data_IF_932969270405
#
_entry.id   IF_932969270405
#
_cell.length_a   1.000
_cell.length_b   1.000
_cell.length_c   1.000
_cell.angle_alpha   90.00
_cell.angle_beta   90.00
_cell.angle_gamma   90.00
#
_symmetry.space_group_name_H-M   'P 1'
#
loop_
_entity.id
_entity.type
_entity.pdbx_description
1 polymer ?
#
# COMPACT_ATOMS: atom_id res chain seq x y z
N UNK A 1 31.59 18.73 -14.98
CA UNK A 1 31.66 19.75 -14.02
C UNK A 1 31.59 19.19 -12.76
N UNK A 2 32.04 18.71 -12.17
CA UNK A 2 32.26 18.56 -11.10
C UNK A 2 31.26 19.31 -9.74
N UNK A 3 30.45 19.26 -8.99
CA UNK A 3 29.68 20.02 -8.30
C UNK A 3 30.79 20.64 -6.54
N UNK A 4 30.51 21.56 -6.75
CA UNK A 4 31.00 22.10 -5.55
C UNK A 4 30.54 22.04 -4.38
N UNK A 5 31.71 21.30 -3.98
CA UNK A 5 31.35 20.47 -2.46
C UNK A 5 30.88 21.79 -1.48
N UNK A 6 31.19 22.98 -1.73
CA UNK A 6 30.39 23.97 -1.04
C UNK A 6 29.26 24.66 -1.11
N UNK A 7 28.93 24.35 -2.81
CA UNK A 7 27.52 24.49 -2.50
C UNK A 7 26.72 24.26 -1.70
N UNK A 8 25.41 25.12 -0.79
CA UNK A 8 24.24 25.10 0.12
C UNK A 8 23.97 23.65 -0.39
N UNK A 9 23.45 23.01 -1.45
CA UNK A 9 23.09 21.56 -1.79
C UNK A 9 23.85 20.76 -1.39
N UNK A 10 25.20 20.83 -1.17
CA UNK A 10 26.85 19.87 -0.85
C UNK A 10 26.44 19.84 0.63
N UNK A 11 26.53 21.11 1.31
CA UNK A 11 26.21 21.31 3.02
C UNK A 11 25.13 20.59 3.21
N UNK A 12 23.63 20.43 2.51
CA UNK A 12 22.43 19.86 3.26
C UNK A 12 22.81 18.32 3.30
N UNK A 13 23.34 17.83 2.38
CA UNK A 13 23.86 17.10 2.20
C UNK A 13 24.92 15.74 3.28
N UNK A 14 25.49 16.88 3.54
CA UNK A 14 26.59 16.82 4.51
C UNK A 14 25.57 16.43 6.01
N UNK A 15 25.05 17.52 6.46
CA UNK A 15 24.50 18.02 7.18
C UNK A 15 23.11 16.32 7.21
N UNK A 16 22.99 16.02 6.76
CA UNK A 16 21.74 14.94 6.57
C UNK A 16 22.74 13.36 6.89
N UNK A 17 23.92 13.28 6.62
CA UNK A 17 25.00 12.32 6.75
C UNK A 17 25.06 12.00 8.05
N UNK A 18 25.76 13.58 8.86
CA UNK A 18 26.64 13.62 9.79
C UNK A 18 25.19 13.59 10.79
N UNK A 19 23.45 14.27 11.07
CA UNK A 19 22.57 13.48 11.58
C UNK A 19 22.65 12.03 12.01
N UNK A 20 22.49 10.79 10.61
CA UNK A 20 22.32 9.78 10.98
C UNK A 20 23.33 9.21 11.68
N UNK A 21 24.72 9.97 11.78
CA UNK A 21 25.96 9.26 12.60
C UNK A 21 25.66 9.79 14.10
N UNK A 22 25.28 10.83 14.25
CA UNK A 22 24.83 11.47 16.22
C UNK A 22 24.04 10.47 16.58
N UNK A 23 24.69 9.78 18.00
CA UNK A 23 23.75 9.01 18.57
C UNK A 23 22.30 9.73 19.05
N UNK A 24 21.33 9.03 19.47
CA UNK A 24 20.00 9.66 19.65
C UNK A 24 20.90 10.02 21.37
N UNK A 25 19.86 11.45 21.14
CA UNK A 25 20.09 11.85 23.25
C UNK A 25 18.85 10.74 24.28
N UNK A 26 19.50 11.20 25.46
CA UNK A 26 18.68 10.28 26.54
C UNK A 26 17.18 10.32 26.71
N UNK A 27 16.56 11.33 26.41
CA UNK A 27 15.15 11.51 26.48
C UNK A 27 14.77 10.28 25.02
N UNK A 28 15.49 10.96 23.71
CA UNK A 28 14.64 9.90 22.41
C UNK A 28 14.82 8.59 22.78
N UNK A 29 15.84 8.06 23.73
CA UNK A 29 16.09 7.02 23.81
C UNK A 29 15.17 5.83 24.82
N UNK A 30 14.42 6.99 25.83
CA UNK A 30 13.68 6.77 26.75
C UNK A 30 12.17 6.68 26.09
N UNK A 31 11.92 7.92 25.00
CA UNK A 31 10.53 7.38 24.15
C UNK A 31 10.23 7.06 23.31
N UNK A 32 11.37 6.39 22.82
CA UNK A 32 11.26 5.49 21.40
C UNK A 32 10.23 4.36 21.50
N UNK A 33 10.06 3.75 22.45
CA UNK A 33 9.13 2.40 22.75
C UNK A 33 7.70 3.16 22.67
N UNK A 34 7.19 4.05 23.32
CA UNK A 34 5.88 4.87 23.34
C UNK A 34 5.70 5.15 21.55
N UNK A 35 6.60 5.61 21.11
CA UNK A 35 6.80 6.68 20.14
C UNK A 35 6.30 5.44 18.95
N UNK A 36 6.95 4.33 18.72
CA UNK A 36 6.82 3.38 17.91
C UNK A 36 5.57 2.37 18.08
N UNK A 37 5.32 2.17 19.88
CA UNK A 37 3.52 1.71 20.25
C UNK A 37 2.41 2.38 19.44
N UNK A 38 2.81 4.00 19.39
CA UNK A 38 1.70 4.73 19.16
C UNK A 38 1.64 4.70 17.59
N UNK A 39 2.96 4.76 16.71
CA UNK A 39 2.72 5.18 15.60
C UNK A 39 2.25 4.08 14.96
N UNK A 40 2.24 2.29 15.28
CA UNK A 40 1.98 0.89 15.10
C UNK A 40 0.59 0.67 15.42
N UNK A 41 -0.05 1.62 16.66
CA UNK A 41 -1.51 1.62 16.76
C UNK A 41 -1.81 2.12 15.89
N UNK A 42 -1.73 2.99 15.56
CA UNK A 42 -2.51 4.26 14.13
C UNK A 42 -2.23 3.47 12.96
N UNK A 43 -0.96 2.89 12.23
CA UNK A 43 -1.08 1.97 11.13
C UNK A 43 -1.58 0.64 11.60
N UNK A 44 -1.98 0.19 12.21
CA UNK A 44 -2.73 -1.05 12.72
C UNK A 44 -4.41 -0.50 12.45
N UNK A 45 -4.83 0.35 12.63
CA UNK A 45 -5.96 0.99 12.72
C UNK A 45 -6.30 1.26 10.97
N UNK A 46 -5.50 2.06 10.69
CA UNK A 46 -5.74 2.19 9.27
C UNK A 46 -5.83 1.04 8.24
N UNK A 47 -4.40 0.11 8.44
CA UNK A 47 -4.86 -1.49 8.13
C UNK A 47 -5.99 -2.11 7.88
N UNK A 48 -6.33 -2.26 9.84
CA UNK A 48 -7.68 -2.81 9.71
C UNK A 48 -8.60 -2.09 8.94
N UNK A 49 -8.88 -0.70 8.86
CA UNK A 49 -10.16 -0.07 8.52
C UNK A 49 -9.64 -0.11 6.36
N UNK A 50 -8.75 -0.57 6.40
CA UNK A 50 -8.24 -0.51 4.35
C UNK A 50 -8.60 -1.62 4.12
N UNK A 51 -8.22 -2.83 4.88
CA UNK A 51 -8.74 -4.52 4.78
C UNK A 51 -9.94 -4.99 4.85
N UNK A 52 -10.81 -4.29 6.10
CA UNK A 52 -12.47 -4.17 6.00
C UNK A 52 -12.92 -3.58 5.23
N UNK A 53 -12.87 -2.44 4.47
CA UNK A 53 -13.16 -1.48 3.43
C UNK A 53 -14.34 -2.19 2.59
N UNK A 54 -13.76 -3.27 2.03
CA UNK A 54 -14.73 -4.00 0.91
C UNK A 54 -15.83 -4.05 1.36
N UNK A 55 -15.75 -5.42 2.77
CA UNK A 55 -16.53 -5.64 3.41
C UNK A 55 -17.67 -4.84 3.51
N UNK A 56 -16.87 -3.60 4.40
CA UNK A 56 -18.22 -2.78 4.84
C UNK A 56 -18.87 -1.73 3.96
N UNK A 57 -18.17 -1.75 2.09
CA UNK A 57 -18.96 -1.16 1.23
C UNK A 57 -20.06 -2.19 0.98
N UNK A 58 -19.78 -3.89 1.07
CA UNK A 58 -20.96 -4.81 0.62
C UNK A 58 -21.50 -4.66 1.81
N UNK A 59 -21.52 -4.09 3.13
CA UNK A 59 -22.65 -4.83 3.57
C UNK A 59 -23.23 -3.01 4.22
N UNK A 60 -22.66 -2.34 3.69
CA UNK A 60 -23.04 -0.74 3.57
C UNK A 60 -24.48 -0.88 2.77
N UNK A 61 -24.48 -1.21 1.59
CA UNK A 61 -25.00 -0.98 0.66
C UNK A 61 -26.01 -2.03 0.63
N UNK A 62 -25.69 -3.44 1.24
CA UNK A 62 -27.01 -4.13 1.80
C UNK A 62 -28.04 -3.89 2.95
N UNK A 63 -27.30 -3.00 3.55
CA UNK A 63 -28.14 -2.53 4.54
C UNK A 63 -29.07 -1.33 4.22
N UNK A 64 -28.99 -0.49 3.06
CA UNK A 64 -29.62 0.33 2.64
C UNK A 64 -30.60 -0.27 1.78
N UNK A 65 -31.73 -0.05 2.67
CA UNK A 65 -33.28 -0.21 1.81
C UNK A 65 -33.62 0.86 0.83
N UNK A 66 -33.06 1.73 0.71
CA UNK A 66 -33.62 3.23 -0.40
C UNK A 66 -32.55 2.65 -2.07
N UNK A 67 -31.67 1.69 -1.85
CA UNK A 67 -30.27 1.32 -2.93
C UNK A 67 -31.19 0.10 -2.89
N UNK A 68 -32.19 -0.24 -4.04
CA UNK A 68 -32.12 -1.76 -4.48
C UNK A 68 -32.03 -1.60 -5.88
N UNK A 69 -31.04 -2.28 -6.30
CA UNK A 69 -30.10 -2.57 -7.86
C UNK A 69 -31.32 -2.75 -9.03
N UNK A 70 -32.33 -3.18 -8.43
CA UNK A 70 -33.88 -3.51 -9.21
C UNK A 70 -34.57 -2.23 -8.94
N UNK A 71 -34.56 -0.86 -8.53
CA UNK A 71 -35.12 0.01 -9.28
C UNK A 71 -33.87 0.88 -10.35
N UNK A 72 -32.98 0.86 -10.17
CA UNK A 72 -32.01 1.34 -11.11
C UNK A 72 -32.01 0.51 -12.68
N UNK A 73 -32.19 -0.67 -12.45
CA UNK A 73 -31.90 -1.74 -13.27
C UNK A 73 -33.15 -2.04 -14.62
N UNK A 74 -34.52 -1.50 -14.05
CA UNK A 74 -35.76 -2.00 -14.25
C UNK A 74 -36.27 -0.59 -14.46
N UNK A 75 -35.64 0.69 -13.94
CA UNK A 75 -36.66 1.75 -14.64
C UNK A 75 -35.30 2.52 -14.73
N UNK A 76 -34.30 2.43 -15.30
CA UNK A 76 -33.20 3.18 -15.67
C UNK A 76 -33.00 3.07 -17.32
N UNK A 77 -32.91 4.42 -17.76
CA UNK A 77 -32.47 4.70 -19.41
C UNK A 77 -31.81 3.52 -19.75
N UNK A 78 -31.58 3.47 -20.70
CA UNK A 78 -30.45 1.87 -21.20
C UNK A 78 -29.10 2.23 -21.74
N UNK A 79 -29.44 3.83 -22.17
CA UNK A 79 -28.30 4.87 -22.46
C UNK A 79 -27.45 5.12 -21.24
N UNK A 80 -28.27 5.83 -20.38
CA UNK A 80 -27.83 5.95 -18.79
C UNK A 80 -27.22 4.56 -18.34
N UNK A 81 -27.50 3.09 -18.30
CA UNK A 81 -27.06 2.27 -17.70
C UNK A 81 -25.99 1.77 -18.52
N UNK A 82 -25.64 1.98 -20.12
CA UNK A 82 -24.60 1.44 -20.79
C UNK A 82 -23.38 2.24 -20.02
N UNK A 83 -23.61 3.47 -20.00
CA UNK A 83 -22.71 4.67 -19.58
C UNK A 83 -22.32 4.43 -18.52
N UNK A 84 -22.88 4.24 -17.45
CA UNK A 84 -22.81 3.68 -15.91
C UNK A 84 -22.03 2.51 -15.55
N UNK A 85 -21.94 1.77 -16.71
CA UNK A 85 -21.44 0.43 -16.82
C UNK A 85 -20.54 0.41 -17.18
N UNK A 86 -20.37 1.40 -18.88
CA UNK A 86 -18.62 1.58 -19.47
C UNK A 86 -17.44 2.53 -18.20
N UNK A 87 -18.21 3.26 -17.37
CA UNK A 87 -17.80 4.05 -16.42
C UNK A 87 -17.24 3.58 -15.61
N UNK A 88 -18.24 2.14 -14.42
CA UNK A 88 -17.98 1.73 -13.55
C UNK A 88 -16.55 0.45 -14.22
N UNK A 89 -16.56 -0.05 -15.31
CA UNK A 89 -15.69 -0.95 -15.89
C UNK A 89 -14.35 -0.02 -16.15
N UNK A 90 -14.36 1.11 -17.06
CA UNK A 90 -12.84 1.28 -17.42
C UNK A 90 -12.59 2.34 -16.12
N UNK A 91 -13.38 2.87 -15.51
CA UNK A 91 -12.53 3.76 -14.07
C UNK A 91 -12.56 3.35 -13.08
N UNK A 92 -13.89 2.98 -12.12
CA UNK A 92 -14.00 2.56 -11.30
C UNK A 92 -13.36 0.94 -10.38
N UNK A 93 -13.44 0.28 -11.73
CA UNK A 93 -12.82 -1.32 -11.78
C UNK A 93 -11.19 -0.85 -11.28
N UNK A 94 -10.38 -0.15 -12.43
CA UNK A 94 -8.75 0.23 -12.24
C UNK A 94 -8.81 0.64 -10.52
N UNK A 95 -9.69 1.92 -10.16
CA UNK A 95 -9.45 2.46 -9.19
C UNK A 95 -9.62 1.98 -8.37
N UNK A 96 -10.71 1.66 -7.88
CA UNK A 96 -11.19 0.58 -6.67
C UNK A 96 -10.33 -0.51 -6.50
N UNK A 97 -10.03 -1.47 -7.27
CA UNK A 97 -9.20 -2.44 -7.51
C UNK A 97 -7.67 -1.89 -6.71
N UNK A 98 -7.23 -0.64 -7.51
CA UNK A 98 -5.45 -0.48 -6.65
C UNK A 98 -5.86 0.19 -5.60
N UNK A 99 -7.01 0.99 -5.49
CA UNK A 99 -6.74 1.49 -3.58
C UNK A 99 -7.01 0.56 -2.73
N UNK A 100 -8.01 -0.48 -3.15
CA UNK A 100 -8.12 -2.03 -2.04
C UNK A 100 -6.72 -2.94 -1.82
N UNK A 101 -6.00 -2.95 -2.73
CA UNK A 101 -4.51 -3.53 -2.75
C UNK A 101 -3.45 -2.62 -2.05
N UNK A 102 -3.76 -1.67 -2.90
CA UNK A 102 -2.48 -0.34 -2.77
C UNK A 102 -2.31 -0.04 -1.15
N UNK A 103 -3.95 0.31 -0.17
CA UNK A 103 -3.28 0.88 0.84
C UNK A 103 -3.37 -0.47 1.99
N UNK A 104 -3.87 -1.03 2.10
CA UNK A 104 -3.43 -2.43 2.78
C UNK A 104 -1.72 -2.45 2.47
N UNK A 105 -1.20 -2.63 1.46
CA UNK A 105 -0.26 -2.86 1.14
C UNK A 105 0.94 -1.64 1.60
N UNK A 106 0.16 -0.45 1.78
CA UNK A 106 1.02 0.40 2.15
C UNK A 106 0.99 0.59 3.75
N UNK A 107 -0.11 0.37 4.54
CA UNK A 107 -0.42 0.54 5.66
C UNK A 107 -0.20 -0.61 6.37
N UNK A 108 -0.40 -1.73 6.40
CA UNK A 108 -0.04 -3.05 7.26
C UNK A 108 1.90 -3.20 7.08
N UNK A 109 2.53 -3.24 6.25
CA UNK A 109 3.60 -2.97 6.34
C UNK A 109 4.44 -2.57 7.09
N UNK A 110 3.96 -0.69 7.30
CA UNK A 110 4.11 0.24 8.53
C UNK A 110 3.98 -0.03 9.92
N UNK A 111 2.51 -0.68 10.04
CA UNK A 111 2.17 -1.73 11.30
C UNK A 111 3.26 -2.75 11.60
N UNK A 112 3.79 -3.48 11.14
CA UNK A 112 4.64 -4.67 11.21
C UNK A 112 5.79 -3.60 11.93
N UNK A 113 6.73 -2.82 10.96
CA UNK A 113 7.99 -2.46 10.77
C UNK A 113 7.70 -1.34 12.14
N UNK A 114 6.49 -0.83 12.55
CA UNK A 114 6.47 0.11 13.64
C UNK A 114 6.46 -1.04 15.01
N UNK A 115 5.69 -1.85 15.08
CA UNK A 115 6.25 -3.13 16.09
C UNK A 115 7.27 -3.81 16.43
N UNK A 116 7.82 -3.87 15.38
CA UNK A 116 9.55 -4.45 14.95
C UNK A 116 10.58 -3.31 15.94
N UNK A 117 10.05 -2.48 15.55
CA UNK A 117 10.97 -1.51 16.03
C UNK A 117 10.53 -0.78 17.21
N UNK A 118 9.58 -1.07 18.01
CA UNK A 118 9.10 -1.01 19.10
C UNK A 118 10.20 -2.33 20.05
N UNK A 119 9.74 -3.59 19.42
CA UNK A 119 10.30 -4.71 19.87
C UNK A 119 12.35 -4.69 20.09
N UNK A 120 12.83 -4.09 19.03
CA UNK A 120 14.08 -3.63 18.86
C UNK A 120 14.57 -2.94 19.96
N UNK A 121 13.62 -1.67 20.42
CA UNK A 121 13.69 -0.35 21.25
C UNK A 121 13.90 -1.09 22.32
N UNK A 122 13.19 -2.28 22.97
CA UNK A 122 13.37 -2.39 24.60
C UNK A 122 14.59 -3.57 24.39
N UNK A 123 15.55 -3.21 23.52
CA UNK A 123 16.66 -4.38 23.89
C UNK A 123 17.77 -3.29 24.02
N UNK A 124 18.35 -3.87 24.72
CA UNK A 124 20.01 -2.95 25.09
C UNK A 124 20.83 -2.77 24.11
N UNK A 125 20.92 -3.80 23.14
CA UNK A 125 22.04 -4.15 22.22
C UNK A 125 21.73 -2.89 20.70
N UNK A 126 20.26 -2.48 21.11
CA UNK A 126 19.87 -1.50 20.27
C UNK A 126 19.99 0.26 20.52
N UNK A 127 20.14 0.26 21.85
CA UNK A 127 19.96 1.92 22.69
C UNK A 127 20.71 2.69 21.84
N UNK A 128 22.04 2.37 21.82
CA UNK A 128 23.07 4.07 20.52
C UNK A 128 22.86 3.80 19.93
N UNK A 129 21.73 2.99 19.09
CA UNK A 129 21.33 2.97 17.27
C UNK A 129 19.83 3.81 17.04
N UNK A 130 19.98 4.10 15.52
CA UNK A 130 18.38 4.56 15.28
C UNK A 130 18.25 3.35 14.66
N UNK A 131 16.79 3.12 14.82
CA UNK A 131 15.97 2.05 14.03
C UNK A 131 15.50 2.41 13.07
N UNK A 132 15.08 3.62 12.74
CA UNK A 132 14.24 4.16 11.52
C UNK A 132 14.78 5.40 11.49
N UNK A 133 14.83 5.73 9.73
CA UNK A 133 14.71 6.56 8.97
C UNK A 133 13.51 7.06 8.33
N UNK A 134 13.61 8.85 8.05
CA UNK A 134 12.53 8.82 7.06
C UNK A 134 13.39 9.39 5.66
N UNK A 135 12.89 8.59 4.85
CA UNK A 135 13.36 8.93 3.28
C UNK A 135 12.00 10.24 2.71
N UNK A 136 12.46 10.11 1.46
CA UNK A 136 11.99 11.62 0.84
C UNK A 136 11.72 11.10 -1.11
N UNK A 137 10.94 10.89 -1.24
CA UNK A 137 10.52 10.64 -2.64
C UNK A 137 9.10 11.42 -3.18
N UNK A 138 9.35 11.37 -4.88
CA UNK A 138 8.71 12.36 -5.99
C UNK A 138 7.62 11.57 -6.08
N UNK A 139 8.25 9.94 -6.16
CA UNK A 139 6.95 8.92 -6.75
C UNK A 139 6.36 8.30 -5.84
N UNK A 140 5.97 8.70 -4.83
CA UNK A 140 5.17 8.06 -3.84
C UNK A 140 3.32 9.07 -3.99
N UNK A 141 2.28 7.82 -4.17
CA UNK A 141 1.24 8.24 -3.84
C UNK A 141 0.82 9.45 -2.72
N UNK A 142 0.46 10.72 -2.95
CA UNK A 142 0.39 11.67 -1.65
C UNK A 142 -0.84 12.57 -2.68
N UNK A 143 -0.99 13.60 -1.53
CA UNK A 143 -1.41 15.09 -2.60
C UNK A 143 -0.60 15.14 -3.20
N UNK A 144 -1.27 16.16 -4.60
CA UNK A 144 -0.22 17.19 -5.50
C UNK A 144 0.48 18.15 -4.21
N UNK A 145 1.51 17.50 -3.88
CA UNK A 145 2.62 18.16 -3.13
C UNK A 145 3.88 18.55 -3.91
N UNK A 146 4.41 19.80 -3.96
CA UNK A 146 5.31 21.08 -4.59
C UNK A 146 6.88 20.20 -4.33
N UNK A 147 6.08 19.18 -2.94
CA UNK A 147 7.76 18.50 -2.43
C UNK A 147 7.60 17.24 -2.48
N UNK A 148 8.72 16.43 -1.60
CA UNK A 148 9.09 15.33 -2.37
C UNK A 148 8.19 14.87 -0.72
N UNK A 149 7.36 13.26 -0.61
CA UNK A 149 6.02 12.75 -0.29
C UNK A 149 7.10 12.07 1.00
N UNK A 150 7.56 12.63 2.52
CA UNK A 150 7.84 12.03 3.37
C UNK A 150 7.87 10.10 3.66
N UNK A 151 8.78 8.93 3.42
CA UNK A 151 8.69 8.06 3.57
C UNK A 151 8.84 7.63 4.82
N UNK A 152 8.70 7.34 6.05
CA UNK A 152 8.59 6.76 7.52
C UNK A 152 9.37 5.89 7.74
N UNK A 153 9.58 5.30 8.88
CA UNK A 153 10.05 4.07 9.30
C UNK A 153 11.02 2.98 8.61
N UNK A 154 11.91 3.60 7.35
CA UNK A 154 12.65 3.18 6.74
C UNK A 154 13.67 2.43 7.78
N UNK A 155 14.41 1.19 7.62
CA UNK A 155 15.15 0.39 8.24
C UNK A 155 16.62 1.23 8.02
N UNK A 156 17.39 1.41 9.42
CA UNK A 156 18.42 1.57 9.10
C UNK A 156 19.50 0.24 8.95
N UNK A 157 19.34 -1.00 9.74
CA UNK A 157 19.74 -2.15 9.90
C UNK A 157 18.62 -3.10 8.76
N UNK A 158 18.70 -3.06 7.79
CA UNK A 158 18.53 -3.99 6.85
C UNK A 158 18.33 -5.61 7.07
N UNK A 159 17.72 -6.37 7.53
CA UNK A 159 17.35 -7.68 7.56
C UNK A 159 16.30 -8.26 6.75
N UNK A 160 16.05 -9.43 6.29
CA UNK A 160 15.57 -10.38 5.39
C UNK A 160 13.91 -9.57 5.56
N UNK A 161 13.93 -9.53 7.03
CA UNK A 161 12.56 -9.56 7.89
C UNK A 161 11.96 -7.76 7.33
N UNK A 162 12.91 -6.78 7.91
CA UNK A 162 12.71 -5.55 7.43
C UNK A 162 12.72 -5.25 6.05
N UNK A 163 13.48 -6.11 5.29
CA UNK A 163 14.00 -5.77 3.74
C UNK A 163 12.21 -6.53 2.99
N UNK A 164 11.91 -7.30 3.62
CA UNK A 164 10.17 -8.04 2.49
C UNK A 164 9.21 -6.94 2.98
N UNK A 165 9.12 -6.34 4.69
CA UNK A 165 7.91 -5.68 4.78
C UNK A 165 7.85 -4.54 4.20
N UNK A 166 9.16 -3.54 4.18
CA UNK A 166 9.84 -2.50 3.39
C UNK A 166 9.32 -2.73 1.63
N UNK A 167 9.80 -3.58 1.58
CA UNK A 167 9.12 -4.06 0.10
C UNK A 167 7.51 -3.77 -0.44
N UNK A 168 7.09 -4.88 0.65
CA UNK A 168 5.77 -4.83 0.62
C UNK A 168 5.23 -3.02 0.71
N UNK A 169 5.55 -2.75 1.58
CA UNK A 169 5.50 -1.03 2.07
C UNK A 169 5.60 0.04 0.76
N UNK A 170 6.63 -0.27 0.00
CA UNK A 170 7.11 0.66 -1.25
C UNK A 170 6.38 0.05 -2.62
N UNK A 171 5.39 -1.32 -2.35
CA UNK A 171 4.13 -2.04 -3.45
C UNK A 171 3.33 -0.95 -3.53
N UNK A 172 2.85 -0.76 -2.19
CA UNK A 172 1.93 0.24 -2.06
C UNK A 172 1.96 1.73 -1.95
N UNK A 173 3.11 1.96 -1.80
CA UNK A 173 2.96 3.41 -1.56
C UNK A 173 3.61 4.05 -3.40
N UNK A 174 3.94 3.26 -3.74
CA UNK A 174 4.87 3.93 -5.06
C UNK A 174 3.72 3.16 -5.89
N UNK A 175 3.43 3.69 -6.96
CA UNK A 175 2.18 3.07 -8.13
C UNK A 175 3.22 2.69 -9.40
N UNK A 176 2.78 1.16 -9.81
CA UNK A 176 3.31 0.81 -10.79
C UNK A 176 2.32 0.07 -11.43
N UNK A 177 2.60 0.43 -12.81
CA UNK A 177 2.32 -0.20 -13.99
C UNK A 177 1.30 -1.81 -13.88
N UNK A 178 2.17 -2.43 -13.84
CA UNK A 178 2.05 -3.97 -12.91
C UNK A 178 1.50 -4.31 -11.96
N UNK A 179 1.10 -3.25 -10.97
CA UNK A 179 0.63 -3.17 -9.74
C UNK A 179 -1.14 -3.14 -10.11
N UNK A 180 -1.27 -1.72 -10.74
CA UNK A 180 -2.24 -1.19 -11.23
C UNK A 180 -3.25 -2.47 -12.15
N UNK A 181 -2.72 -3.17 -12.97
CA UNK A 181 -3.20 -4.14 -13.96
C UNK A 181 -3.31 -5.64 -12.89
N UNK A 182 -2.57 -5.70 -11.91
CA UNK A 182 -2.86 -6.51 -11.21
C UNK A 182 -3.69 -6.92 -10.06
N UNK A 183 -4.22 -5.35 -9.76
CA UNK A 183 -5.67 -5.27 -9.38
C UNK A 183 -7.00 -5.04 -9.98
N UNK A 184 -6.99 -4.72 -11.30
CA UNK A 184 -8.60 -5.46 -11.89
C UNK A 184 -9.12 -6.25 -11.53
N UNK A 185 -8.68 -7.48 -11.68
CA UNK A 185 -9.41 -8.54 -11.13
C UNK A 185 -10.07 -8.20 -10.22
N UNK A 186 -9.71 -8.07 -8.73
CA UNK A 186 -10.07 -7.02 -7.35
C UNK A 186 -10.92 -6.29 -7.50
N UNK A 187 -10.83 -5.26 -8.28
CA UNK A 187 -11.88 -4.13 -8.77
C UNK A 187 -12.87 -4.81 -9.60
N UNK A 188 -12.94 -5.75 -10.32
CA UNK A 188 -13.69 -6.61 -10.74
C UNK A 188 -15.01 -7.28 -9.68
N UNK A 189 -14.14 -8.06 -8.31
CA UNK A 189 -14.85 -8.67 -7.39
C UNK A 189 -15.44 -7.28 -6.52
N UNK A 190 -14.93 -6.55 -6.60
CA UNK A 190 -15.50 -5.32 -5.83
C UNK A 190 -16.92 -4.67 -6.26
N UNK A 191 -17.03 -5.04 -7.58
CA UNK A 191 -18.57 -5.04 -8.22
C UNK A 191 -19.29 -6.37 -8.37
N UNK A 192 -18.86 -6.98 -8.53
CA UNK A 192 -19.73 -8.57 -8.54
C UNK A 192 -20.19 -9.04 -7.45
N UNK A 193 -19.64 -8.58 -6.60
CA UNK A 193 -20.02 -9.68 -4.64
C UNK A 193 -21.00 -9.00 -4.28
N UNK A 194 -20.91 -7.22 -4.28
CA UNK A 194 -22.60 -6.73 -4.10
C UNK A 194 -23.35 -6.87 -5.10
N UNK A 195 -23.17 -6.85 -6.25
CA UNK A 195 -23.91 -7.02 -7.86
C UNK A 195 -24.88 -8.27 -7.34
N UNK A 196 -24.25 -9.70 -7.03
CA UNK A 196 -24.91 -11.27 -7.08
C UNK A 196 -25.56 -10.64 -5.74
N UNK A 197 -25.02 -10.39 -4.66
CA UNK A 197 -25.73 -10.36 -3.34
C UNK A 197 -26.76 -9.87 -3.28
N UNK A 198 -26.87 -8.94 -4.29
CA UNK A 198 -27.84 -7.55 -4.02
C UNK A 198 -29.06 -7.89 -5.26
N UNK A 199 -29.07 -8.80 -5.49
CA UNK A 199 -30.07 -9.47 -6.33
C UNK A 199 -30.27 -10.76 -6.81
N UNK A 200 -31.75 -11.09 -7.04
CA UNK A 200 -32.22 -12.46 -6.46
C UNK A 200 -32.05 -13.40 -7.41
N UNK A 201 -30.62 -14.30 -7.24
CA UNK A 201 -30.07 -14.97 -7.85
C UNK A 201 -30.43 -16.48 -7.17
N UNK A 202 -30.43 -17.62 -8.32
CA UNK A 202 -31.02 -18.68 -7.73
C UNK A 202 -29.26 -19.57 -6.91
N UNK A 203 -29.52 -20.25 -5.58
CA UNK A 203 -28.39 -20.80 -4.91
C UNK A 203 -27.78 -21.18 -5.46
N UNK A 204 -27.88 -21.95 -6.46
CA UNK A 204 -26.98 -22.73 -7.77
C UNK A 204 -26.08 -21.36 -7.99
N UNK A 205 -26.62 -20.40 -8.92
CA UNK A 205 -26.00 -19.01 -9.41
C UNK A 205 -25.04 -18.41 -8.15
N UNK A 206 -25.66 -18.59 -7.12
CA UNK A 206 -25.13 -17.94 -5.96
C UNK A 206 -23.18 -18.90 -5.85
N UNK A 207 -23.41 -19.96 -5.85
CA UNK A 207 -22.26 -20.72 -6.03
C UNK A 207 -21.37 -20.51 -7.14
N UNK A 208 -21.97 -20.27 -7.76
CA UNK A 208 -21.30 -20.29 -9.45
C UNK A 208 -20.42 -18.71 -9.29
N UNK A 209 -20.90 -18.07 -8.82
CA UNK A 209 -20.99 -16.35 -8.63
C UNK A 209 -19.57 -16.28 -7.12
N UNK A 210 -19.91 -17.03 -6.26
CA UNK A 210 -19.21 -17.41 -4.97
C UNK A 210 -17.68 -17.98 -5.75
N UNK A 211 -17.82 -18.81 -6.27
CA UNK A 211 -15.99 -19.37 -6.84
C UNK A 211 -15.74 -18.53 -8.07
N UNK A 212 -16.60 -17.62 -8.37
CA UNK A 212 -16.31 -16.82 -9.93
C UNK A 212 -15.01 -15.50 -8.88
N UNK A 213 -15.32 -15.39 -7.87
CA UNK A 213 -15.32 -14.27 -7.39
C UNK A 213 -14.03 -14.87 -6.85
N UNK A 214 -13.86 -15.93 -6.10
CA UNK A 214 -12.67 -16.62 -5.24
C UNK A 214 -11.87 -16.92 -5.92
N UNK A 215 -11.83 -17.57 -7.27
CA UNK A 215 -10.77 -17.39 -8.62
C UNK A 215 -10.39 -16.02 -9.30
N UNK A 216 -10.65 -15.26 -8.98
CA UNK A 216 -10.53 -13.93 -9.17
C UNK A 216 -9.87 -12.81 -8.01
N UNK A 217 -9.83 -12.93 -6.86
CA UNK A 217 -9.28 -12.93 -5.70
C UNK A 217 -7.69 -13.67 -5.61
N UNK A 218 -7.85 -14.85 -5.61
CA UNK A 218 -6.67 -16.06 -5.91
C UNK A 218 -5.94 -15.16 -7.36
N UNK A 219 -6.21 -14.92 -8.25
CA UNK A 219 -5.88 -14.37 -9.44
C UNK A 219 -5.16 -12.93 -9.11
N UNK A 220 -5.68 -12.08 -8.54
CA UNK A 220 -5.36 -10.96 -7.62
C UNK A 220 -3.94 -11.29 -7.32
N UNK A 221 -4.11 -12.32 -6.08
CA UNK A 221 -2.87 -12.58 -5.03
C UNK A 221 -1.79 -12.97 -5.96
N UNK A 222 -1.71 -14.02 -6.87
CA UNK A 222 -0.69 -13.93 -8.02
C UNK A 222 -0.52 -13.64 -8.93
N UNK A 223 -1.27 -12.53 -8.89
CA UNK A 223 -0.21 -11.71 -10.18
C UNK A 223 0.40 -10.48 -9.20
N UNK A 224 -0.29 -9.92 -8.11
CA UNK A 224 0.45 -8.65 -7.42
C UNK A 224 1.41 -9.71 -6.54
N UNK A 225 1.80 -11.09 -6.09
CA UNK A 225 3.01 -11.72 -6.05
C UNK A 225 4.02 -11.45 -7.08
N UNK A 226 3.67 -12.08 -8.37
CA UNK A 226 4.14 -12.10 -9.81
C UNK A 226 5.03 -10.61 -9.56
N UNK A 227 4.37 -9.30 -9.87
CA UNK A 227 4.49 -8.30 -9.89
C UNK A 227 5.65 -7.84 -8.83
N UNK A 228 5.57 -7.89 -7.66
CA UNK A 228 6.06 -7.91 -5.95
C UNK A 228 7.90 -8.40 -6.91
N UNK A 229 7.97 -9.46 -7.24
CA UNK A 229 9.00 -10.49 -7.64
C UNK A 229 9.55 -9.64 -9.26
N UNK A 230 8.76 -9.57 -9.99
CA UNK A 230 9.47 -8.65 -11.16
C UNK A 230 10.34 -7.39 -10.65
N UNK A 231 10.00 -6.43 -10.15
CA UNK A 231 10.36 -5.26 -9.21
C UNK A 231 11.11 -5.58 -8.65
N UNK A 232 11.70 -6.59 -7.55
CA UNK A 232 12.37 -6.45 -6.49
C UNK A 232 13.97 -7.37 -7.11
N UNK A 233 13.46 -9.09 -8.08
CA UNK A 233 14.34 -9.47 -8.19
C UNK A 233 14.93 -9.01 -9.83
N UNK A 234 14.83 -8.29 -10.32
CA UNK A 234 14.62 -8.02 -11.60
C UNK A 234 16.15 -6.22 -10.89
N UNK A 235 15.92 -5.57 -10.27
CA UNK A 235 16.94 -4.93 -9.90
C UNK A 235 18.29 -5.27 -9.09
N UNK A 236 18.32 -6.40 -9.19
CA UNK A 236 19.23 -7.33 -9.01
C UNK A 236 20.49 -7.43 -10.25
N UNK A 237 19.55 -7.70 -11.39
CA UNK A 237 20.34 -7.86 -12.68
C UNK A 237 21.10 -6.75 -13.26
N UNK A 238 19.87 -5.87 -12.81
CA UNK A 238 20.53 -4.62 -14.25
C UNK A 238 22.12 -3.23 -13.90
N UNK A 239 22.56 -3.80 -12.77
CA UNK A 239 23.87 -2.96 -12.84
C UNK A 239 24.75 -3.90 -13.32
N UNK A 240 25.25 -3.51 -14.34
CA UNK A 240 26.99 -3.90 -15.04
C UNK A 240 27.79 -2.98 -14.05
N UNK A 241 28.44 -3.73 -13.65
CA UNK A 241 29.32 -3.21 -12.36
C UNK A 241 30.69 -2.49 -13.45
N UNK A 242 29.88 -1.84 -14.04
CA UNK A 242 31.79 -1.03 -15.04
C UNK A 242 32.79 -1.35 -14.28
N UNK A 243 33.38 -1.87 -14.50
CA UNK A 243 34.61 -2.71 -14.05
C UNK A 243 35.68 -1.49 -15.11
N UNK A 244 36.60 -1.48 -13.58
CA UNK A 244 37.05 -0.07 -13.81
C UNK A 244 38.06 0.13 -14.93
N UNK A 245 38.14 1.11 -15.85
CA UNK A 245 39.19 1.32 -16.33
C UNK A 245 40.23 2.17 -16.02
#
# INVERSE_FOLDING_TARGET
>A
MKPNPQSSAGQAKRSRAQRYETPPSATARALRPVGYLLIGLVWTIIGAVTLSLPALLTVGLASNDSFTTKDFVQNGDIFVLILAGLFAVVVLVPLLGYAFIALPLASVPLAVLAFTYLVRSLRPSYASERLSATGWTREAIGPITVYPTAMSLLPLRVTPWTRFWTQLMFLGWIPGKDLLLAAIPYGLVSFLVPGWLLWPVSPAAAVVWSIVSLALVVATVVLVVRAARVRFNGARRGVPVAAGS
#
